data_IF_053617045863
#
_entry.id   IF_053617045863
#
_cell.length_a   1.000
_cell.length_b   1.000
_cell.length_c   1.000
_cell.angle_alpha   90.00
_cell.angle_beta   90.00
_cell.angle_gamma   90.00
#
_symmetry.space_group_name_H-M   'P 1'
#
loop_
_entity.id
_entity.type
_entity.pdbx_description
1 polymer ?
#
# COMPACT_ATOMS: atom_id res chain seq x y z
N UNK A 1 -30.41 28.76 -23.03
CA UNK A 1 -28.95 28.64 -23.79
C UNK A 1 -27.92 27.57 -22.95
N UNK A 2 -28.15 26.42 -23.09
CA UNK A 2 -27.19 25.17 -22.88
C UNK A 2 -26.21 25.16 -24.09
N UNK A 3 -24.90 26.16 -23.91
CA UNK A 3 -24.27 25.64 -25.36
C UNK A 3 -23.86 24.25 -25.27
N UNK A 4 -23.77 24.20 -26.39
CA UNK A 4 -22.86 22.40 -26.41
C UNK A 4 -21.27 22.34 -25.44
N UNK A 5 -21.28 21.89 -24.00
CA UNK A 5 -20.15 21.82 -23.71
C UNK A 5 -19.47 20.77 -24.94
N UNK A 6 -17.81 21.70 -25.19
CA UNK A 6 -17.05 20.67 -26.05
C UNK A 6 -16.57 19.15 -25.30
N UNK A 7 -17.05 18.13 -25.64
CA UNK A 7 -16.41 17.18 -25.06
C UNK A 7 -14.79 16.88 -25.08
N UNK A 8 -14.42 17.29 -23.96
CA UNK A 8 -12.96 17.19 -23.62
C UNK A 8 -12.67 15.77 -23.99
N UNK A 9 -11.78 15.01 -24.27
CA UNK A 9 -10.72 14.21 -24.24
C UNK A 9 -10.36 13.45 -23.06
N UNK A 10 -10.07 14.29 -22.32
CA UNK A 10 -9.97 13.77 -20.72
C UNK A 10 -11.06 13.45 -19.86
N UNK A 11 -12.05 13.97 -20.10
CA UNK A 11 -13.35 14.01 -19.73
C UNK A 11 -14.27 12.17 -20.16
N UNK A 12 -13.85 12.69 -21.63
CA UNK A 12 -14.28 11.20 -22.25
C UNK A 12 -13.27 9.75 -21.61
N UNK A 13 -12.12 10.23 -21.40
CA UNK A 13 -11.37 8.80 -20.37
C UNK A 13 -11.78 8.82 -19.24
N UNK A 14 -12.15 9.89 -18.84
CA UNK A 14 -12.83 9.46 -17.00
C UNK A 14 -14.06 8.57 -17.00
N UNK A 15 -14.48 9.30 -18.08
CA UNK A 15 -16.07 8.38 -17.85
C UNK A 15 -15.67 6.80 -18.39
N UNK A 16 -14.80 6.37 -19.03
CA UNK A 16 -14.66 4.96 -19.25
C UNK A 16 -13.96 4.10 -18.06
N UNK A 17 -13.55 5.00 -17.30
CA UNK A 17 -12.73 4.24 -15.56
C UNK A 17 -14.41 3.31 -15.29
N UNK A 18 -15.36 4.26 -15.64
CA UNK A 18 -16.23 3.56 -14.47
C UNK A 18 -16.58 3.91 -13.02
N UNK A 19 -15.75 4.88 -12.44
CA UNK A 19 -15.42 5.31 -11.03
C UNK A 19 -15.01 6.11 -11.03
N UNK A 20 -15.95 7.00 -10.05
CA UNK A 20 -15.87 8.14 -9.34
C UNK A 20 -14.35 8.58 -8.37
N UNK A 21 -13.86 9.47 -9.11
CA UNK A 21 -12.48 9.71 -8.13
C UNK A 21 -12.62 11.75 -8.23
N UNK A 22 -12.70 11.29 -6.45
CA UNK A 22 -12.75 13.30 -6.40
C UNK A 22 -10.91 13.20 -5.22
N UNK A 23 -10.84 14.75 -5.94
CA UNK A 23 -9.94 15.14 -4.75
C UNK A 23 -10.11 14.63 -3.29
N UNK A 24 -8.99 14.60 -2.27
CA UNK A 24 -8.97 14.25 -1.21
C UNK A 24 -8.58 15.80 0.10
N UNK A 25 -9.44 16.18 0.60
CA UNK A 25 -8.76 17.39 1.29
C UNK A 25 -7.56 17.30 2.21
N UNK A 26 -6.86 17.94 2.35
CA UNK A 26 -5.42 18.08 2.77
C UNK A 26 -5.80 18.26 4.12
N UNK A 27 -6.75 18.93 5.14
CA UNK A 27 -7.03 18.82 6.62
C UNK A 27 -7.84 17.72 6.78
N UNK A 28 -8.43 16.95 5.71
CA UNK A 28 -9.06 15.69 6.50
C UNK A 28 -8.56 14.49 7.35
N UNK A 29 -9.10 14.19 8.38
CA UNK A 29 -8.66 12.91 9.13
C UNK A 29 -8.13 11.63 8.12
N UNK A 30 -8.73 11.45 7.56
CA UNK A 30 -8.34 10.47 5.85
C UNK A 30 -7.19 10.80 5.19
N UNK A 31 -6.91 12.14 5.00
CA UNK A 31 -5.00 12.44 4.78
C UNK A 31 -4.64 12.67 6.11
N UNK A 32 -4.18 12.67 6.81
CA UNK A 32 -3.84 12.63 8.21
C UNK A 32 -3.27 11.53 8.13
N UNK A 33 -4.29 10.59 7.85
CA UNK A 33 -4.12 9.06 8.29
C UNK A 33 -3.26 8.55 6.55
N UNK A 34 -3.88 8.40 5.82
CA UNK A 34 -2.21 8.04 4.43
C UNK A 34 -1.23 8.62 5.03
N UNK A 35 -1.12 10.08 4.93
CA UNK A 35 0.49 10.50 5.40
C UNK A 35 1.16 9.87 6.51
N UNK A 36 0.06 9.48 7.94
CA UNK A 36 1.09 8.46 8.48
C UNK A 36 1.24 7.46 8.35
N UNK A 37 -0.09 6.90 7.65
CA UNK A 37 0.66 5.06 7.27
C UNK A 37 1.95 5.39 6.33
N UNK A 38 1.78 6.19 4.88
CA UNK A 38 3.14 6.31 4.16
C UNK A 38 4.43 6.53 5.12
N UNK A 39 4.85 7.62 6.06
CA UNK A 39 5.53 7.61 6.71
C UNK A 39 6.20 6.42 7.57
N UNK A 40 5.16 5.84 8.51
CA UNK A 40 5.65 4.99 9.31
C UNK A 40 5.92 3.44 8.94
N UNK A 41 5.56 3.39 7.43
CA UNK A 41 5.99 2.16 6.96
C UNK A 41 6.71 1.88 5.93
N UNK A 42 7.45 3.44 5.52
CA UNK A 42 8.74 3.29 4.26
C UNK A 42 9.57 3.06 5.27
N UNK A 43 10.35 2.08 4.40
CA UNK A 43 11.85 1.90 4.88
C UNK A 43 12.63 1.54 3.15
N UNK A 44 13.54 1.86 3.17
CA UNK A 44 14.88 2.02 1.68
C UNK A 44 14.79 0.00 2.03
N UNK A 45 14.76 -0.21 0.41
CA UNK A 45 14.88 -1.57 0.30
C UNK A 45 16.28 -1.83 -0.06
N UNK A 46 17.13 -2.86 0.27
CA UNK A 46 17.84 -3.38 -0.78
C UNK A 46 17.53 -5.07 -1.17
N UNK A 47 17.77 -5.21 -2.32
CA UNK A 47 17.20 -6.22 -3.19
C UNK A 47 17.96 -7.66 -2.47
N UNK A 48 16.79 -8.66 -2.14
CA UNK A 48 17.27 -9.77 -1.26
C UNK A 48 16.14 -10.97 -2.83
N UNK A 49 16.55 -12.46 -3.05
CA UNK A 49 16.03 -12.64 -3.39
C UNK A 49 14.83 -13.97 -3.04
N UNK A 50 14.01 -13.98 -4.00
CA UNK A 50 12.69 -15.14 -3.26
C UNK A 50 12.28 -16.19 -3.83
N UNK A 51 12.40 -17.11 -2.88
CA UNK A 51 11.46 -18.09 -3.31
C UNK A 51 10.48 -19.02 -2.86
N UNK A 52 9.33 -18.93 -3.21
CA UNK A 52 8.19 -19.10 -3.27
C UNK A 52 8.02 -20.74 -2.75
N UNK A 53 7.23 -21.31 -1.93
CA UNK A 53 6.42 -22.43 -1.83
C UNK A 53 4.73 -22.54 -2.46
N UNK A 54 4.25 -23.75 -2.55
CA UNK A 54 3.04 -24.24 -2.92
C UNK A 54 2.26 -24.03 -1.25
N UNK A 55 1.02 -23.53 -1.31
CA UNK A 55 0.36 -23.64 -0.33
C UNK A 55 -1.09 -24.82 -0.88
N UNK A 56 -1.44 -25.69 0.11
CA UNK A 56 -2.90 -26.35 0.14
C UNK A 56 -3.61 -25.94 1.41
N UNK A 57 -5.22 -26.16 0.96
CA UNK A 57 -6.17 -25.96 1.30
C UNK A 57 -7.16 -24.50 1.52
N UNK A 58 -8.34 -24.95 1.28
CA UNK A 58 -9.58 -23.61 1.12
C UNK A 58 -9.34 -22.39 2.31
N UNK A 59 -8.70 -21.77 2.27
CA UNK A 59 -8.83 -20.40 3.30
C UNK A 59 -9.45 -19.36 2.55
N UNK A 60 -10.07 -18.15 2.94
CA UNK A 60 -10.37 -17.54 2.07
C UNK A 60 -9.49 -16.09 1.53
N UNK A 61 -8.31 -16.25 2.62
CA UNK A 61 -6.88 -15.42 2.22
C UNK A 61 -5.67 -16.22 2.50
N UNK A 62 -4.67 -15.57 2.58
CA UNK A 62 -3.43 -16.15 2.73
C UNK A 62 -2.66 -14.91 3.03
N UNK A 63 -1.76 -15.11 4.18
CA UNK A 63 -0.93 -13.83 4.60
C UNK A 63 0.63 -14.54 4.35
N UNK A 64 1.71 -14.23 3.37
CA UNK A 64 3.01 -14.42 3.52
C UNK A 64 3.27 -13.78 4.63
N UNK A 65 4.09 -14.26 5.50
CA UNK A 65 4.68 -13.79 6.81
C UNK A 65 6.10 -13.26 6.68
N UNK A 66 6.64 -11.99 6.61
CA UNK A 66 7.77 -11.40 6.91
C UNK A 66 8.78 -11.63 7.51
N UNK A 67 10.06 -11.00 7.88
CA UNK A 67 10.87 -11.19 8.75
C UNK A 67 10.55 -9.22 9.61
N UNK A 68 9.87 -8.40 8.64
CA UNK A 68 9.51 -7.42 10.00
C UNK A 68 7.71 -7.07 9.58
N UNK A 69 7.28 -6.32 10.26
CA UNK A 69 6.04 -6.12 10.37
C UNK A 69 5.62 -4.70 11.13
N UNK A 70 4.19 -3.90 10.95
CA UNK A 70 3.79 -2.95 11.90
C UNK A 70 3.86 -3.20 13.32
N UNK A 71 4.30 -2.77 13.84
CA UNK A 71 3.82 -2.86 15.33
C UNK A 71 2.29 -2.45 15.29
N UNK A 72 1.79 -3.96 16.01
CA UNK A 72 0.23 -4.24 16.03
C UNK A 72 -0.10 -3.18 17.16
N UNK A 73 0.62 -2.53 17.92
CA UNK A 73 -0.03 -2.03 19.47
C UNK A 73 0.28 -0.48 18.91
N UNK A 74 0.18 0.39 17.38
CA UNK A 74 0.63 1.04 17.08
C UNK A 74 -0.79 1.54 15.89
N UNK A 75 -1.55 0.06 15.83
CA UNK A 75 -2.74 0.10 14.70
C UNK A 75 -4.25 1.06 15.48
N UNK A 76 -4.41 1.43 14.24
CA UNK A 76 -5.92 1.85 14.62
C UNK A 76 -7.04 1.57 13.97
N UNK A 77 -8.19 1.71 13.92
CA UNK A 77 -9.59 1.29 13.50
C UNK A 77 -9.79 2.20 12.68
N UNK A 78 -10.06 2.76 11.19
CA UNK A 78 -10.45 3.70 10.62
C UNK A 78 -11.95 3.29 10.09
N UNK A 79 -12.85 4.30 9.16
CA UNK A 79 -14.25 3.81 9.19
C UNK A 79 -14.58 1.94 8.94
N UNK A 80 -15.87 1.99 9.46
CA UNK A 80 -16.25 0.70 9.36
C UNK A 80 -15.87 -0.82 10.15
N UNK A 81 -14.64 -0.01 10.78
CA UNK A 81 -14.08 -0.75 11.49
C UNK A 81 -12.83 -1.36 11.00
N UNK A 82 -12.21 -1.08 9.86
CA UNK A 82 -11.01 -1.23 9.31
C UNK A 82 -9.83 -0.96 9.69
N UNK A 83 -9.19 -2.24 10.47
CA UNK A 83 -7.68 -2.07 10.95
C UNK A 83 -7.02 -1.36 9.69
N UNK A 84 -6.10 0.02 10.38
CA UNK A 84 -5.07 0.20 9.70
C UNK A 84 -3.77 -0.02 10.21
N UNK A 85 -2.68 -0.50 9.73
CA UNK A 85 -1.65 -1.01 10.36
C UNK A 85 -0.78 0.22 9.97
N UNK A 86 -0.68 1.17 10.77
CA UNK A 86 -0.02 1.81 10.55
C UNK A 86 1.47 2.25 11.63
N UNK A 87 1.71 1.18 12.22
CA UNK A 87 2.86 1.42 13.20
C UNK A 87 4.47 0.99 12.40
N UNK A 88 5.67 2.29 13.38
CA UNK A 88 6.76 1.42 12.66
C UNK A 88 7.33 -0.26 12.37
N UNK A 89 7.64 -0.57 11.90
CA UNK A 89 8.37 -1.54 11.30
C UNK A 89 9.33 -1.70 12.62
N UNK A 90 8.84 -3.51 12.96
CA UNK A 90 9.89 -3.75 13.90
C UNK A 90 10.01 -5.12 13.40
N UNK A 91 10.55 -6.18 14.09
CA UNK A 91 11.21 -7.45 14.02
C UNK A 91 10.01 -8.39 14.18
N UNK A 92 9.19 -9.44 13.51
CA UNK A 92 8.35 -10.49 14.10
C UNK A 92 8.91 -11.61 14.84
N UNK A 93 8.14 -12.47 15.22
CA UNK A 93 8.46 -13.01 16.38
C UNK A 93 8.73 -14.62 15.51
N UNK A 94 9.52 -14.00 14.38
CA UNK A 94 9.57 -15.52 13.67
C UNK A 94 11.33 -15.66 13.65
N UNK A 95 11.41 -16.84 13.05
CA UNK A 95 12.94 -17.25 12.75
C UNK A 95 13.28 -16.37 11.03
N UNK A 96 14.50 -15.58 11.45
CA UNK A 96 15.16 -15.51 10.15
C UNK A 96 15.27 -15.98 9.02
N UNK A 97 15.11 -17.06 9.14
CA UNK A 97 15.59 -18.27 7.72
C UNK A 97 13.77 -18.17 6.97
N UNK A 98 13.13 -16.77 7.16
CA UNK A 98 11.89 -16.36 6.10
C UNK A 98 12.55 -15.54 4.94
N UNK A 99 11.95 -16.37 3.83
CA UNK A 99 12.50 -15.75 2.04
C UNK A 99 11.80 -14.70 2.56
N UNK A 100 10.79 -13.49 2.96
CA UNK A 100 10.39 -12.72 2.95
C UNK A 100 10.31 -11.93 3.78
N UNK A 101 10.83 -10.57 3.28
CA UNK A 101 11.24 -9.39 4.38
C UNK A 101 10.25 -8.63 5.19
N UNK A 102 9.15 -8.57 4.15
CA UNK A 102 7.48 -8.05 4.64
C UNK A 102 6.57 -8.76 4.56
N UNK A 103 5.69 -8.56 5.65
CA UNK A 103 4.29 -9.61 5.44
C UNK A 103 3.76 -9.09 3.80
N UNK A 104 3.24 -9.99 2.84
CA UNK A 104 2.74 -9.89 1.97
C UNK A 104 1.00 -10.75 2.25
N UNK A 105 -0.12 -9.96 1.71
CA UNK A 105 -1.27 -10.92 1.97
C UNK A 105 -2.08 -11.31 0.30
N UNK A 106 -2.80 -12.32 0.18
CA UNK A 106 -3.24 -12.74 -0.97
C UNK A 106 -4.61 -12.86 -0.79
N UNK A 107 -5.89 -12.34 -1.49
CA UNK A 107 -7.05 -12.71 -1.28
C UNK A 107 -7.18 -13.52 -2.57
N UNK A 108 -8.56 -14.13 -2.95
CA UNK A 108 -8.80 -15.01 -3.85
C UNK A 108 -9.94 -15.11 -4.51
N UNK A 109 -11.06 -14.24 -3.78
CA UNK A 109 -12.08 -13.63 -4.73
C UNK A 109 -12.18 -11.65 -4.59
N UNK A 110 -12.27 -11.44 -5.45
CA UNK A 110 -12.48 -9.83 -5.85
C UNK A 110 -13.32 -9.01 -5.27
N UNK A 111 -14.39 -9.75 -4.62
CA UNK A 111 -15.23 -8.89 -4.09
C UNK A 111 -14.71 -8.76 -2.91
N UNK A 112 -13.52 -9.69 -1.81
CA UNK A 112 -12.83 -9.11 -0.71
C UNK A 112 -12.07 -7.55 -0.63
N UNK A 113 -12.17 -7.06 -1.89
CA UNK A 113 -11.12 -6.21 -2.40
C UNK A 113 -12.26 -4.40 -2.34
N UNK A 114 -11.85 -3.60 -1.89
CA UNK A 114 -12.36 -2.69 -2.28
C UNK A 114 -11.86 -1.20 -2.14
N UNK A 115 -11.34 -0.71 -3.18
CA UNK A 115 -10.51 0.19 -4.00
C UNK A 115 -11.06 1.85 -2.95
N UNK A 116 -10.38 2.88 -1.84
CA UNK A 116 -10.40 3.54 -1.25
C UNK A 116 -9.82 5.02 -1.28
N UNK A 117 -8.75 4.79 -1.64
CA UNK A 117 -8.11 6.04 -2.43
C UNK A 117 -7.07 5.17 -3.15
N UNK A 118 -7.30 6.72 -3.95
CA UNK A 118 -5.57 6.77 -5.40
C UNK A 118 -4.59 7.44 -4.45
N UNK A 119 -3.58 7.53 -4.54
CA UNK A 119 -2.49 8.46 -4.23
C UNK A 119 -1.08 8.96 -4.90
N UNK A 120 -1.06 9.73 -5.49
CA UNK A 120 -0.44 10.33 -6.64
C UNK A 120 1.08 10.71 -5.23
N UNK A 121 2.44 9.83 -5.34
CA UNK A 121 3.43 9.94 -4.69
C UNK A 121 4.61 10.23 -6.09
N UNK A 122 5.43 10.97 -5.10
CA UNK A 122 6.71 11.35 -5.85
C UNK A 122 7.87 10.61 -5.78
N UNK A 123 8.90 10.05 -6.20
CA UNK A 123 10.09 9.52 -6.07
C UNK A 123 11.04 10.38 -6.30
N UNK A 124 12.03 10.44 -4.78
CA UNK A 124 13.22 11.26 -5.22
C UNK A 124 14.45 10.70 -5.02
N UNK A 125 15.16 10.00 -5.63
CA UNK A 125 16.28 9.42 -5.67
C UNK A 125 17.75 9.78 -5.00
N UNK A 126 17.94 9.17 -4.22
CA UNK A 126 19.60 9.40 -3.84
C UNK A 126 20.18 8.92 -4.08
N UNK A 127 20.88 9.48 -4.52
CA UNK A 127 22.66 9.21 -5.38
C UNK A 127 23.34 8.79 -4.40
N UNK A 128 23.28 7.19 -4.47
CA UNK A 128 25.01 6.70 -3.44
C UNK A 128 26.00 7.16 -4.10
N UNK A 129 26.56 7.88 -3.05
CA UNK A 129 28.28 7.94 -2.89
C UNK A 129 28.52 6.49 -2.93
N UNK A 130 28.93 5.58 -4.37
CA UNK A 130 29.46 5.07 -4.36
C UNK A 130 31.37 4.97 -3.82
N UNK A 131 31.61 4.73 -3.08
CA UNK A 131 32.83 5.29 -2.85
C UNK A 131 33.79 4.25 -3.28
N UNK A 132 34.42 4.54 -3.93
CA UNK A 132 35.23 3.65 -5.22
C UNK A 132 36.79 3.52 -3.88
N UNK A 133 36.64 1.93 -3.61
CA UNK A 133 37.96 1.70 -2.53
C UNK A 133 38.92 1.29 -3.86
N UNK A 134 39.60 2.23 -3.68
CA UNK A 134 41.09 1.95 -4.52
C UNK A 134 41.87 1.12 -3.88
#
# INVERSE_FOLDING_TARGET
MTGATIDDPLSDRYGRLGCSVAPLDKESDDHKMILKYLDTTYEPIEVGGVDAKELEEEKVSVKGLGRKKPDESQHFKWADDVKVPCGRLVASEHNSDRPLEYNEYAVYDPKQVCTRFVVAVKYEEQNEVVMAVE
#
